data_IF_453155944996
#
_entry.id   IF_453155944996
#
_cell.length_a   1.000
_cell.length_b   1.000
_cell.length_c   1.000
_cell.angle_alpha   90.00
_cell.angle_beta   90.00
_cell.angle_gamma   90.00
#
_symmetry.space_group_name_H-M   'P 1'
#
loop_
_entity.id
_entity.type
_entity.pdbx_description
1 polymer ?
#
# COMPACT_ATOMS: atom_id res chain seq x y z
N UNK A 1 -10.35 -0.85 19.07
CA UNK A 1 -10.42 0.28 18.71
C UNK A 1 -8.92 1.24 18.77
N UNK A 2 -8.52 1.14 17.86
CA UNK A 2 -6.68 1.55 17.08
C UNK A 2 -7.17 2.93 16.05
N UNK A 3 -8.32 3.60 15.84
CA UNK A 3 -8.86 3.88 14.44
C UNK A 3 -8.09 5.21 14.05
N UNK A 4 -7.15 5.95 15.13
CA UNK A 4 -7.01 7.14 15.15
C UNK A 4 -4.97 6.87 14.74
N UNK A 5 -4.55 6.00 14.27
CA UNK A 5 -3.13 5.91 14.09
C UNK A 5 -2.89 5.74 13.01
N UNK A 6 -2.78 7.52 12.49
CA UNK A 6 -2.46 7.68 11.29
C UNK A 6 -0.86 8.59 11.22
N UNK A 7 -0.31 7.67 10.08
CA UNK A 7 0.98 8.72 9.90
C UNK A 7 1.17 9.20 8.61
N UNK A 8 1.28 10.52 8.31
CA UNK A 8 0.92 11.19 7.25
C UNK A 8 2.48 11.71 7.13
N UNK A 9 3.63 11.55 6.00
CA UNK A 9 4.86 12.27 6.03
C UNK A 9 5.00 12.92 4.77
N UNK A 10 5.90 14.11 4.59
CA UNK A 10 6.22 14.84 3.76
C UNK A 10 5.19 15.39 2.88
N UNK A 11 4.59 16.36 3.26
CA UNK A 11 3.86 17.07 2.44
C UNK A 11 2.36 16.33 1.67
N UNK A 12 1.86 14.83 2.78
CA UNK A 12 0.96 14.17 2.39
C UNK A 12 1.81 13.09 1.07
N UNK A 13 2.88 12.81 0.57
CA UNK A 13 3.24 11.99 0.21
C UNK A 13 2.92 10.65 0.48
N UNK A 14 3.17 10.43 1.62
CA UNK A 14 3.04 8.86 1.45
C UNK A 14 1.58 9.16 3.15
N UNK A 15 1.11 7.93 3.16
CA UNK A 15 -0.20 7.85 4.39
C UNK A 15 -0.27 6.63 4.47
N UNK A 16 -0.20 6.16 6.05
CA UNK A 16 -0.07 4.97 6.53
C UNK A 16 -0.81 4.80 7.40
N UNK A 17 -1.73 3.27 7.57
CA UNK A 17 -2.82 3.11 8.61
C UNK A 17 -2.20 2.43 9.42
N UNK A 18 -1.54 2.59 10.77
CA UNK A 18 -1.08 1.83 11.66
C UNK A 18 -1.90 1.18 12.52
N UNK A 19 -3.37 0.81 12.77
CA UNK A 19 -4.20 0.73 13.70
C UNK A 19 -4.36 -1.22 13.32
N UNK A 20 -3.49 -2.01 12.34
CA UNK A 20 -3.62 -3.22 12.17
C UNK A 20 -2.00 -3.41 11.75
N UNK A 21 -1.10 -2.11 11.33
CA UNK A 21 -0.23 -2.29 10.92
C UNK A 21 1.07 -3.63 11.28
N UNK A 22 1.70 -4.39 10.35
CA UNK A 22 2.69 -5.28 10.38
C UNK A 22 3.83 -4.63 11.85
N UNK A 23 4.63 -5.21 12.45
CA UNK A 23 5.71 -5.10 12.93
C UNK A 23 6.82 -4.54 12.83
N UNK A 24 6.90 -5.17 11.33
CA UNK A 24 7.98 -4.69 10.77
C UNK A 24 7.82 -3.98 9.23
N UNK A 25 7.76 -2.64 8.62
CA UNK A 25 7.43 -2.07 7.65
C UNK A 25 8.84 -2.04 6.66
N UNK A 26 9.38 -2.86 5.96
CA UNK A 26 10.59 -2.50 4.82
C UNK A 26 10.09 -1.50 3.65
N UNK A 27 10.93 -1.11 3.26
CA UNK A 27 10.94 -0.20 1.95
C UNK A 27 10.05 1.20 2.08
N UNK A 28 10.16 1.63 2.94
CA UNK A 28 9.53 3.26 3.62
C UNK A 28 10.09 4.14 3.26
N UNK A 29 9.79 4.95 1.63
CA UNK A 29 10.45 5.62 1.36
C UNK A 29 10.81 7.42 1.70
N UNK A 30 11.68 7.18 2.58
CA UNK A 30 12.36 8.54 3.74
C UNK A 30 12.83 9.33 2.70
N UNK A 31 13.01 11.21 2.99
CA UNK A 31 13.56 11.62 2.16
C UNK A 31 15.35 11.74 2.74
N UNK A 32 16.44 11.69 1.98
CA UNK A 32 17.67 11.87 2.28
C UNK A 32 18.19 13.29 3.05
N UNK A 33 19.34 12.91 3.64
CA UNK A 33 19.55 14.39 4.87
C UNK A 33 18.55 15.16 5.04
N UNK A 34 17.60 14.50 5.59
CA UNK A 34 16.44 15.00 6.25
C UNK A 34 15.84 14.85 7.73
N UNK A 35 15.49 15.55 8.77
CA UNK A 35 14.83 14.94 9.78
C UNK A 35 13.27 14.34 9.02
N UNK A 36 12.78 13.63 10.11
CA UNK A 36 11.69 12.81 9.48
C UNK A 36 10.23 13.81 9.65
N UNK A 37 10.10 14.69 8.59
CA UNK A 37 8.88 15.11 9.18
C UNK A 37 7.95 14.44 8.94
N UNK A 38 7.29 14.32 10.14
CA UNK A 38 5.36 13.24 10.42
C UNK A 38 4.41 14.58 11.31
N UNK A 39 3.07 14.39 10.57
CA UNK A 39 2.10 15.43 11.10
C UNK A 39 1.57 13.77 11.69
N UNK A 40 1.14 13.66 13.29
CA UNK A 40 0.66 12.63 13.99
C UNK A 40 -1.21 13.51 13.82
N UNK A 41 -1.96 12.63 13.62
CA UNK A 41 -3.43 12.83 13.86
C UNK A 41 -3.92 12.89 15.61
N UNK A 42 -3.09 11.77 16.08
CA UNK A 42 -3.16 11.68 17.54
C UNK A 42 -1.99 11.78 18.41
N UNK A 43 -1.92 12.70 19.58
CA UNK A 43 -1.00 13.50 19.92
C UNK A 43 -0.20 12.09 20.83
N UNK A 44 -0.79 10.84 21.21
CA UNK A 44 0.10 9.80 21.67
C UNK A 44 1.09 9.55 20.58
N UNK A 45 0.69 9.76 19.31
CA UNK A 45 1.94 8.89 18.26
C UNK A 45 3.09 9.79 18.14
N UNK A 46 4.42 8.72 18.08
CA UNK A 46 5.72 9.07 18.48
C UNK A 46 6.54 8.25 17.61
N UNK A 47 7.28 8.83 16.90
CA UNK A 47 8.58 8.24 16.43
C UNK A 47 9.84 8.09 16.57
N UNK A 48 10.16 7.19 17.19
CA UNK A 48 11.38 7.66 18.02
C UNK A 48 12.38 6.52 17.14
N UNK A 49 13.69 6.63 16.55
CA UNK A 49 14.72 6.22 16.11
C UNK A 49 15.67 7.25 15.03
N UNK A 50 16.73 6.44 14.94
CA UNK A 50 17.85 7.22 13.89
C UNK A 50 17.76 6.25 12.20
N UNK A 51 18.66 7.33 11.17
CA UNK A 51 17.95 6.76 10.14
C UNK A 51 18.73 5.30 9.59
N UNK A 52 18.83 4.63 10.37
CA UNK A 52 18.50 2.97 9.84
C UNK A 52 16.88 2.06 10.16
N UNK A 53 16.79 2.53 11.40
CA UNK A 53 14.81 2.48 11.71
C UNK A 53 14.41 3.42 12.72
N UNK A 54 12.72 3.49 12.23
CA UNK A 54 12.09 3.95 13.23
C UNK A 54 10.93 3.31 13.97
N UNK A 55 10.94 3.07 15.45
CA UNK A 55 9.74 2.87 16.24
C UNK A 55 8.68 4.07 15.98
N UNK A 56 7.30 3.20 15.76
CA UNK A 56 6.48 4.15 15.48
C UNK A 56 5.58 3.55 16.82
N UNK A 57 5.20 4.46 18.15
CA UNK A 57 4.21 4.06 19.01
C UNK A 57 3.21 4.71 19.41
N UNK A 58 2.50 4.29 19.62
CA UNK A 58 0.88 4.49 20.59
C UNK A 58 0.64 4.78 21.71
N UNK A 59 0.94 6.18 22.80
CA UNK A 59 1.38 6.14 23.88
C UNK A 59 2.76 5.31 24.38
N UNK A 60 2.51 4.10 25.34
CA UNK A 60 3.57 3.11 25.51
C UNK A 60 3.42 1.57 24.54
N UNK A 61 2.69 1.75 23.72
CA UNK A 61 2.55 0.71 23.03
C UNK A 61 3.04 0.73 21.26
N UNK A 62 4.37 0.17 21.28
CA UNK A 62 4.59 -0.10 19.54
C UNK A 62 3.78 -0.65 18.86
N UNK A 63 3.66 0.02 17.41
CA UNK A 63 2.65 0.08 16.35
C UNK A 63 4.11 -1.20 15.76
N UNK A 64 4.71 0.11 15.08
CA UNK A 64 5.46 -0.90 14.22
C UNK A 64 7.23 -0.56 14.21
N UNK A 65 7.86 -0.93 13.30
CA UNK A 65 9.43 -0.47 13.13
C UNK A 65 9.45 0.15 11.32
N UNK A 66 9.42 0.97 11.52
CA UNK A 66 9.92 1.71 9.41
C UNK A 66 11.45 1.15 9.44
N UNK A 67 11.62 0.61 8.55
CA UNK A 67 12.86 0.27 7.38
C UNK A 67 12.63 1.24 6.18
N UNK A 68 13.64 2.27 6.62
CA UNK A 68 13.67 3.71 5.26
C UNK A 68 14.20 3.05 4.21
N UNK A 69 14.14 3.55 2.95
CA UNK A 69 14.75 3.66 1.34
C UNK A 69 14.96 5.07 1.27
N UNK A 70 15.58 5.43 1.10
CA UNK A 70 16.08 6.65 1.16
C UNK A 70 16.12 7.26 -0.20
N UNK A 71 15.40 8.46 -0.65
CA UNK A 71 15.64 9.10 -2.21
C UNK A 71 15.17 10.62 -1.91
N UNK A 72 16.16 10.81 -2.72
CA UNK A 72 15.68 12.65 -3.17
C UNK A 72 14.17 12.41 -3.65
N UNK A 73 13.42 13.75 -3.43
CA UNK A 73 11.86 14.01 -4.07
C UNK A 73 11.81 14.55 -5.18
N UNK A 74 11.07 13.91 -5.78
CA UNK A 74 10.20 14.91 -6.97
C UNK A 74 8.83 15.40 -6.57
N UNK A 75 8.58 16.92 -6.69
CA UNK A 75 7.35 17.19 -6.50
C UNK A 75 6.11 17.76 -8.02
N UNK A 76 6.93 17.41 -8.90
CA UNK A 76 6.40 17.52 -10.15
C UNK A 76 4.66 17.74 -10.66
N UNK A 77 4.07 16.37 -9.69
CA UNK A 77 2.98 15.62 -9.97
C UNK A 77 2.41 15.82 -8.22
N UNK A 78 1.14 15.63 -7.86
CA UNK A 78 0.43 15.49 -6.64
C UNK A 78 -0.40 14.41 -6.79
N UNK A 79 -0.60 13.91 -8.02
CA UNK A 79 -1.52 12.74 -8.13
C UNK A 79 -0.90 11.92 -9.23
N UNK A 80 -1.81 10.24 -9.12
CA UNK A 80 -2.13 9.80 -10.17
C UNK A 80 -3.46 8.91 -10.96
N UNK A 81 -3.94 8.79 -11.84
CA UNK A 81 -4.63 7.62 -12.26
C UNK A 81 -4.53 6.68 -12.32
N UNK A 82 -5.78 6.32 -11.72
CA UNK A 82 -5.71 4.62 -11.20
C UNK A 82 -7.15 4.58 -11.76
N UNK A 83 -6.92 3.12 -12.99
CA UNK A 83 -8.41 2.25 -13.09
C UNK A 83 -8.82 1.45 -11.97
N UNK A 84 -9.52 1.66 -11.14
CA UNK A 84 -9.67 0.88 -9.79
C UNK A 84 -11.20 -0.08 -10.47
N UNK A 85 -11.42 -1.58 -10.76
CA UNK A 85 -12.50 -2.28 -10.67
C UNK A 85 -13.60 -1.21 -12.19
N UNK A 86 -12.99 -1.29 -13.13
CA UNK A 86 -13.24 -0.62 -14.40
C UNK A 86 -13.80 0.74 -14.29
N UNK A 87 -13.34 1.58 -13.34
CA UNK A 87 -13.48 3.13 -13.01
C UNK A 87 -12.22 3.74 -12.82
N UNK A 88 -12.42 4.75 -13.97
CA UNK A 88 -11.23 5.47 -13.59
C UNK A 88 -11.08 6.79 -11.93
N UNK A 89 -10.07 7.22 -11.91
CA UNK A 89 -10.25 8.05 -10.39
C UNK A 89 -8.82 8.66 -10.95
N UNK A 90 -8.46 9.58 -10.42
CA UNK A 90 -7.78 10.94 -10.26
C UNK A 90 -7.19 10.66 -8.81
N UNK A 91 -6.03 10.37 -7.94
CA UNK A 91 -5.66 9.73 -7.07
C UNK A 91 -4.59 10.39 -6.50
N UNK A 92 -4.74 10.93 -5.17
CA UNK A 92 -3.80 12.27 -4.73
C UNK A 92 -2.79 11.71 -3.92
N UNK A 93 -1.21 11.48 -4.05
CA UNK A 93 -0.40 10.99 -2.92
C UNK A 93 -1.02 11.16 -1.63
N UNK A 94 -0.77 9.93 -1.20
CA UNK A 94 -1.19 10.39 0.69
C UNK A 94 -2.42 9.49 0.76
N UNK A 95 -3.20 9.26 -0.30
CA UNK A 95 -4.81 8.68 0.08
C UNK A 95 -4.32 7.50 0.00
N UNK A 96 -5.54 6.78 0.81
CA UNK A 96 -6.23 5.59 0.27
C UNK A 96 -7.21 4.93 -0.78
N UNK A 97 -7.37 3.64 -1.44
CA UNK A 97 -8.31 3.93 -2.07
C UNK A 97 -8.26 2.42 -2.06
N UNK A 98 -10.31 2.04 -2.11
CA UNK A 98 -10.70 0.51 -2.24
C UNK A 98 -10.35 0.05 -3.21
N UNK A 99 -10.18 -1.99 -3.19
CA UNK A 99 -10.23 -2.17 -4.25
C UNK A 99 -11.04 -3.28 -4.00
N UNK A 100 -12.33 -3.72 -5.08
CA UNK A 100 -12.83 -5.16 -5.13
C UNK A 100 -11.86 -6.24 -5.43
N UNK A 101 -11.84 -6.22 -6.94
CA UNK A 101 -11.19 -7.56 -7.63
C UNK A 101 -9.64 -7.07 -8.14
N UNK A 102 -9.72 -5.50 -8.41
CA UNK A 102 -8.30 -4.81 -9.57
C UNK A 102 -8.03 -3.54 -9.52
N UNK A 103 -6.57 -3.45 -9.49
CA UNK A 103 -6.23 -1.61 -10.03
C UNK A 103 -5.13 -2.00 -11.14
N UNK A 104 -5.10 -0.87 -11.92
CA UNK A 104 -4.00 -0.55 -12.52
C UNK A 104 -3.65 0.81 -12.89
N UNK A 105 -2.37 1.10 -12.61
CA UNK A 105 -2.22 2.60 -12.57
C UNK A 105 -1.79 3.30 -14.37
N UNK A 106 -2.96 3.64 -14.25
CA UNK A 106 -2.48 4.37 -15.91
C UNK A 106 -0.94 4.84 -15.87
N UNK A 107 -0.24 4.41 -17.55
CA UNK A 107 0.85 5.01 -17.24
C UNK A 107 1.33 6.22 -17.83
N UNK A 108 2.30 6.61 -17.05
CA UNK A 108 2.63 8.54 -17.93
C UNK A 108 4.28 8.75 -17.70
N UNK A 109 4.24 9.46 -19.15
CA UNK A 109 5.62 9.32 -19.56
C UNK A 109 6.76 10.03 -18.66
N UNK A 110 7.92 9.13 -18.63
CA UNK A 110 8.82 9.89 -17.44
C UNK A 110 8.59 9.26 -15.79
N UNK A 111 7.48 8.71 -15.90
CA UNK A 111 6.89 7.65 -14.21
C UNK A 111 7.17 6.68 -14.29
N UNK A 112 7.82 5.98 -13.47
CA UNK A 112 7.77 4.23 -13.15
C UNK A 112 6.81 4.42 -11.89
N UNK A 113 6.39 3.00 -11.95
CA UNK A 113 5.11 2.90 -10.61
C UNK A 113 6.11 1.35 -10.41
N UNK A 114 5.96 1.05 -9.06
CA UNK A 114 6.28 0.21 -7.74
C UNK A 114 5.61 -0.59 -7.13
N UNK A 115 4.41 -1.68 -7.10
CA UNK A 115 3.56 -1.95 -6.61
C UNK A 115 4.59 -3.10 -5.26
N UNK A 116 4.48 -2.31 -4.15
CA UNK A 116 5.79 -3.64 -3.13
C UNK A 116 4.76 -4.61 -2.84
N UNK A 117 5.11 -5.87 -3.42
CA UNK A 117 5.08 -6.87 -3.09
C UNK A 117 4.65 -8.05 -4.45
N UNK A 118 4.44 -7.04 -5.71
CA UNK A 118 4.08 -7.33 -6.87
C UNK A 118 5.30 -7.18 -7.23
N UNK A 119 5.77 -8.40 -8.13
CA UNK A 119 6.91 -8.69 -9.04
C UNK A 119 6.69 -9.83 -10.31
N UNK A 120 6.97 -9.10 -11.54
CA UNK A 120 7.05 -10.26 -12.79
C UNK A 120 8.58 -9.97 -13.50
N UNK A 121 9.20 -10.87 -13.61
CA UNK A 121 10.59 -11.18 -14.30
C UNK A 121 10.50 -10.84 -15.24
N UNK A 122 11.53 -9.66 -15.00
CA UNK A 122 11.95 -8.19 -16.56
C UNK A 122 10.92 -7.20 -16.27
N UNK A 123 10.38 -7.03 -15.15
CA UNK A 123 9.91 -5.91 -15.69
C UNK A 123 9.94 -4.44 -14.34
N UNK A 124 10.56 -3.94 -14.77
CA UNK A 124 10.80 -2.36 -13.63
C UNK A 124 10.15 -1.67 -13.41
N UNK A 125 8.57 -1.32 -14.67
CA UNK A 125 7.65 -0.48 -14.47
C UNK A 125 6.26 -0.95 -14.29
N UNK A 126 5.88 -1.19 -13.26
CA UNK A 126 4.51 -1.38 -13.26
C UNK A 126 3.33 -0.91 -13.40
N UNK A 127 3.55 0.22 -14.27
CA UNK A 127 1.70 1.06 -14.71
C UNK A 127 1.71 0.48 -15.96
N UNK A 128 0.39 0.67 -15.96
CA UNK A 128 -0.27 -0.61 -17.08
C UNK A 128 -0.38 -2.02 -17.22
N UNK A 129 -0.17 -2.67 -15.96
CA UNK A 129 -0.14 -3.96 -15.45
C UNK A 129 -1.69 -3.96 -14.41
N UNK A 130 -2.73 -4.60 -14.74
CA UNK A 130 -4.06 -5.01 -14.34
C UNK A 130 -3.35 -6.14 -13.00
N UNK A 131 -3.24 -5.57 -11.74
CA UNK A 131 -2.70 -6.11 -10.49
C UNK A 131 -3.97 -6.92 -9.51
N UNK A 132 -4.33 -7.80 -9.56
CA UNK A 132 -5.36 -7.83 -7.98
C UNK A 132 -4.31 -8.51 -6.45
N UNK A 133 -5.56 -8.70 -5.98
CA UNK A 133 -4.59 -9.05 -4.06
C UNK A 133 -3.91 -9.94 -4.35
N UNK A 134 -4.04 -11.31 -5.36
CA UNK A 134 -3.58 -12.71 -5.32
C UNK A 134 -1.74 -12.65 -5.91
N UNK A 135 -1.97 -11.97 -6.55
CA UNK A 135 -0.51 -11.39 -7.62
C UNK A 135 0.44 -10.67 -6.73
N UNK A 136 -0.21 -9.87 -5.09
CA UNK A 136 1.03 -9.39 -4.27
C UNK A 136 1.39 -10.37 -3.17
N UNK A 137 2.19 -10.56 -2.80
CA UNK A 137 3.10 -11.28 -2.05
C UNK A 137 2.17 -10.56 -0.92
N UNK A 138 1.31 -11.33 0.39
CA UNK A 138 0.85 -10.98 1.45
C UNK A 138 1.77 -10.31 2.39
N UNK A 139 3.24 -10.98 2.85
CA UNK A 139 4.17 -10.41 3.32
C UNK A 139 4.56 -8.86 3.50
N UNK A 140 4.72 -8.63 2.17
CA UNK A 140 4.76 -6.97 1.92
C UNK A 140 3.40 -6.23 2.07
N UNK A 141 2.25 -6.51 2.63
CA UNK A 141 1.43 -5.54 2.60
C UNK A 141 1.53 -4.58 4.14
N UNK A 142 0.87 -3.71 4.32
CA UNK A 142 1.33 -2.66 5.65
C UNK A 142 0.60 -3.22 6.84
N UNK A 143 -0.70 -4.20 6.39
CA UNK A 143 -1.52 -4.66 7.72
C UNK A 143 -1.06 -5.91 7.66
N UNK A 144 -1.65 -6.36 8.64
CA UNK A 144 -1.56 -7.78 9.51
C UNK A 144 -2.16 -9.11 8.44
N UNK A 145 -3.84 -7.98 8.28
CA UNK A 145 -4.82 -8.98 7.45
C UNK A 145 -4.55 -9.19 6.13
N UNK A 146 -3.21 -8.36 5.29
CA UNK A 146 -2.98 -8.66 3.95
C UNK A 146 -3.35 -7.99 3.14
N UNK A 147 -4.14 -7.04 3.04
CA UNK A 147 -5.19 -6.01 2.24
C UNK A 147 -4.66 -4.61 2.06
N UNK A 148 -3.76 -4.10 2.36
CA UNK A 148 -3.10 -2.94 2.17
C UNK A 148 -2.12 -2.90 1.92
N UNK A 149 -1.66 -2.52 0.33
CA UNK A 149 -0.63 -2.50 -0.32
C UNK A 149 -0.36 -1.35 -0.89
N UNK A 150 1.01 -0.76 -1.21
CA UNK A 150 1.93 0.42 -1.40
C UNK A 150 2.16 0.38 -2.75
N UNK A 151 1.64 1.58 -3.50
CA UNK A 151 1.77 1.98 -5.04
C UNK A 151 2.82 3.24 -4.67
N UNK A 152 3.99 2.99 -4.88
CA UNK A 152 4.72 4.18 -5.25
C UNK A 152 5.25 4.51 -6.65
N UNK A 153 5.57 5.86 -6.52
CA UNK A 153 5.63 6.11 -7.88
C UNK A 153 7.22 6.87 -7.74
N UNK A 154 7.67 6.87 -9.31
CA UNK A 154 8.93 7.73 -9.12
C UNK A 154 9.38 8.26 -10.69
N UNK A 155 10.03 9.44 -10.58
CA UNK A 155 10.53 10.06 -11.51
C UNK A 155 12.15 10.45 -11.73
N UNK A 156 13.16 9.26 -13.03
CA UNK A 156 14.38 9.60 -12.78
C UNK A 156 15.04 9.02 -11.58
N UNK A 157 14.48 8.28 -10.82
CA UNK A 157 14.73 7.52 -9.65
C UNK A 157 14.73 8.34 -8.13
N UNK A 158 13.86 9.82 -8.48
CA UNK A 158 13.37 10.04 -7.40
C UNK A 158 12.39 10.00 -7.23
N UNK A 159 11.66 9.79 -5.58
CA UNK A 159 10.25 9.84 -5.44
C UNK A 159 9.49 10.46 -5.18
N UNK A 160 8.46 10.43 -6.07
CA UNK A 160 7.09 11.45 -6.65
C UNK A 160 6.03 11.33 -5.81
N UNK A 161 5.76 10.13 -4.83
CA UNK A 161 4.77 9.64 -3.77
C UNK A 161 4.38 8.22 -4.08
N UNK A 162 2.96 8.31 -3.04
CA UNK A 162 2.65 6.76 -2.52
C UNK A 162 1.05 6.87 -2.49
N UNK A 163 0.10 6.21 -3.02
CA UNK A 163 -0.71 5.86 -3.08
C UNK A 163 -1.10 4.28 -2.19
N UNK A 164 -2.31 4.42 -1.36
CA UNK A 164 -2.31 3.30 -0.32
C UNK A 164 -3.61 2.38 -0.99
N UNK A 165 -3.12 1.02 -1.39
CA UNK A 165 -4.50 0.48 -2.11
C UNK A 165 -4.75 -0.84 -1.24
N UNK A 166 -6.15 -0.64 -0.67
CA UNK A 166 -7.19 -1.68 0.19
C UNK A 166 -7.49 -2.32 -0.76
N UNK A 167 -7.70 -3.69 -0.30
CA UNK A 167 -8.42 -4.84 -0.96
C UNK A 167 -9.54 -5.18 -0.10
N UNK A 168 -10.90 -4.67 -0.40
CA UNK A 168 -11.91 -4.87 0.53
C UNK A 168 -11.94 -6.27 0.68
N UNK A 169 -12.07 -6.97 1.53
CA UNK A 169 -12.17 -8.72 1.44
C UNK A 169 -13.51 -9.21 0.99
N UNK A 170 -14.03 -8.94 -0.17
CA UNK A 170 -15.46 -9.15 -0.29
C UNK A 170 -15.27 -10.57 -1.22
N UNK A 171 -14.30 -10.22 -2.19
CA UNK A 171 -14.07 -11.30 -3.47
C UNK A 171 -13.42 -12.85 -2.89
N UNK A 172 -12.93 -12.92 -1.66
CA UNK A 172 -12.64 -14.35 -1.00
C UNK A 172 -14.18 -14.62 -0.87
N UNK A 173 -14.86 -14.51 -0.17
CA UNK A 173 -16.04 -15.25 0.27
C UNK A 173 -16.89 -16.03 -0.61
N UNK A 174 -17.29 -15.22 -1.97
CA UNK A 174 -17.73 -15.09 -3.25
C UNK A 174 -17.39 -16.02 -3.80
N UNK A 175 -15.98 -16.76 -4.01
CA UNK A 175 -15.71 -18.10 -4.35
C UNK A 175 -15.74 -19.10 -3.69
N UNK A 176 -15.93 -19.13 -2.74
CA UNK A 176 -15.65 -20.35 -1.40
C UNK A 176 -17.17 -20.47 -1.84
N UNK A 177 -18.17 -20.05 -1.81
CA UNK A 177 -19.48 -20.39 -1.74
C UNK A 177 -19.96 -21.33 -2.90
N UNK A 178 -19.16 -20.95 -4.09
CA UNK A 178 -19.53 -21.26 -5.45
C UNK A 178 -19.05 -23.02 -6.03
N UNK A 179 -18.25 -23.49 -4.69
CA UNK A 179 -17.62 -24.93 -4.72
C UNK A 179 -18.47 -26.00 -3.86
N UNK A 180 -19.42 -25.92 -4.21
CA UNK A 180 -20.45 -27.06 -4.00
C UNK A 180 -20.59 -28.05 -4.89
N UNK A 181 -20.04 -28.65 -5.73
CA UNK A 181 -20.89 -29.94 -6.56
C UNK A 181 -21.53 -31.20 -5.87
N UNK A 182 -22.67 -30.91 -5.63
CA UNK A 182 -23.93 -32.31 -5.12
C UNK A 182 -24.07 -33.03 -6.45
N UNK A 183 -23.38 -34.07 -6.42
CA UNK A 183 -23.73 -35.64 -7.74
C UNK A 183 -24.96 -36.05 -7.19
N UNK A 184 -25.62 -36.26 -8.49
CA UNK A 184 -26.56 -36.64 -7.97
C UNK A 184 -26.56 -38.22 -7.91
N UNK A 185 -27.04 -38.77 -7.24
CA UNK A 185 -27.35 -40.30 -6.72
C UNK A 185 -28.33 -41.25 -7.89
N UNK A 186 -27.81 -41.44 -8.68
CA UNK A 186 -28.79 -42.60 -9.33
C UNK A 186 -29.75 -43.63 -9.32
N UNK A 187 -30.99 -43.94 -8.90
CA UNK A 187 -31.78 -44.99 -8.61
C UNK A 187 -30.81 -46.12 -9.94
N UNK A 188 -31.42 -47.35 -8.94
CA UNK A 188 -31.60 -48.38 -9.67
C UNK A 188 -32.43 -49.33 -8.87
N UNK A 189 -33.74 -49.52 -9.11
CA UNK A 189 -34.50 -50.75 -9.06
C UNK A 189 -35.05 -51.23 -7.76
#
# INVERSE_FOLDING_TARGET
MDSDAKLVFYDHRIFLEMANARKRLDYIPLKKASAIAFTPRNPLITIVGSGESYKVYYGNRRLTRLYPEYFDYDSSITAITLQIDGTEKNVEFGQMVDVDHSFRVVPRTGYRVNVIGFNRPGIADESGISIRRSDIQKRFSVDKKGRMYRVKVYHEGRFSGMVLVNFSGTSEHLLVSRSRKVSPLHHAD
#
